data_IF_482369346769
#
_entry.id   IF_482369346769
#
_cell.length_a   1.000
_cell.length_b   1.000
_cell.length_c   1.000
_cell.angle_alpha   90.00
_cell.angle_beta   90.00
_cell.angle_gamma   90.00
#
_symmetry.space_group_name_H-M   'P 1'
#
loop_
_entity.id
_entity.type
_entity.pdbx_description
1 polymer ?
#
# COMPACT_ATOMS: atom_id res chain seq x y z
N UNK A 1 -7.05 15.04 -7.43
CA UNK A 1 -7.21 15.00 -5.48
C UNK A 1 -6.05 13.86 -5.23
N UNK A 2 -5.50 14.48 -4.19
CA UNK A 2 -4.45 13.49 -3.57
C UNK A 2 -5.59 12.06 -2.51
N UNK A 3 -5.44 10.96 -2.70
CA UNK A 3 -6.09 10.11 -2.03
C UNK A 3 -6.27 10.66 0.04
N UNK A 4 -5.35 11.06 -0.10
CA UNK A 4 -4.69 11.22 1.77
C UNK A 4 -5.81 12.37 2.19
N UNK A 5 -6.19 13.48 0.93
CA UNK A 5 -6.39 14.78 1.03
C UNK A 5 -8.60 14.48 0.76
N UNK A 6 -9.03 13.22 0.30
CA UNK A 6 -10.31 13.07 0.45
C UNK A 6 -10.63 13.03 1.72
N UNK A 7 -11.73 14.13 1.77
CA UNK A 7 -12.96 14.17 2.78
C UNK A 7 -13.61 12.83 3.41
N UNK A 8 -13.77 12.64 2.46
CA UNK A 8 -14.53 11.14 3.16
C UNK A 8 -13.80 10.38 3.81
N UNK A 9 -12.31 9.77 3.39
CA UNK A 9 -10.97 8.83 3.79
C UNK A 9 -11.32 10.07 5.35
N UNK A 10 -10.66 11.17 5.58
CA UNK A 10 -10.18 11.91 7.01
C UNK A 10 -11.69 12.02 7.79
N UNK A 11 -13.04 11.61 7.47
CA UNK A 11 -14.16 11.92 8.25
C UNK A 11 -14.38 10.16 8.57
N UNK A 12 -14.36 9.55 8.19
CA UNK A 12 -14.71 8.06 8.12
C UNK A 12 -13.40 7.02 9.17
N UNK A 13 -13.88 6.19 9.91
CA UNK A 13 -13.09 4.59 10.66
C UNK A 13 -13.28 4.35 8.96
N UNK A 14 -12.05 3.68 8.67
CA UNK A 14 -11.81 2.55 7.60
C UNK A 14 -11.86 1.00 8.35
N UNK A 15 -12.97 0.29 8.36
CA UNK A 15 -12.68 -0.89 9.48
C UNK A 15 -13.50 -2.02 8.13
N UNK A 16 -12.05 -2.98 8.15
CA UNK A 16 -12.86 -4.28 7.40
C UNK A 16 -13.05 -3.98 5.37
N UNK A 17 -12.21 -2.90 5.19
CA UNK A 17 -12.32 -2.55 3.80
C UNK A 17 -11.02 -3.36 3.23
N UNK A 18 -10.77 -3.24 1.99
CA UNK A 18 -9.38 -4.26 1.44
C UNK A 18 -9.44 -3.35 0.15
N UNK A 19 -7.63 -3.59 -0.24
CA UNK A 19 -7.43 -2.80 -1.42
C UNK A 19 -7.23 -3.89 -2.61
N UNK A 20 -8.12 -4.07 -3.38
CA UNK A 20 -8.21 -4.62 -5.12
C UNK A 20 -7.00 -4.52 -5.50
N UNK A 21 -6.25 -5.43 -5.91
CA UNK A 21 -5.10 -4.86 -7.30
C UNK A 21 -5.77 -5.79 -8.52
N UNK A 22 -5.69 -5.43 -8.94
CA UNK A 22 -6.04 -5.71 -10.45
C UNK A 22 -5.13 -5.40 -11.63
N UNK A 23 -4.73 -6.50 -12.48
CA UNK A 23 -3.31 -6.47 -13.64
C UNK A 23 -3.54 -7.04 -14.38
N UNK A 24 -3.17 -7.10 -15.85
CA UNK A 24 -3.78 -7.87 -16.91
C UNK A 24 -2.15 -8.28 -17.68
N UNK A 25 -1.70 -9.12 -18.43
CA UNK A 25 -0.79 -9.32 -19.64
C UNK A 25 -0.23 -8.02 -20.39
N UNK A 26 -1.84 -7.33 -20.67
CA UNK A 26 -1.47 -6.12 -21.58
C UNK A 26 -0.71 -4.92 -20.86
N UNK A 27 -0.87 -4.98 -19.32
CA UNK A 27 -0.47 -4.28 -18.71
C UNK A 27 -0.48 -2.93 -18.09
N UNK A 28 -2.29 -3.66 -18.21
CA UNK A 28 -3.29 -2.59 -17.61
C UNK A 28 -3.13 -2.33 -16.15
N UNK A 29 -3.46 -1.71 -15.11
CA UNK A 29 -2.87 -1.72 -13.23
C UNK A 29 -3.61 -1.07 -12.74
N UNK A 30 -4.53 -1.96 -11.45
CA UNK A 30 -5.50 -0.28 -10.75
C UNK A 30 -5.41 -1.30 -9.55
N UNK A 31 -5.61 -0.13 -8.65
CA UNK A 31 -6.09 -0.66 -7.09
C UNK A 31 -7.38 0.32 -6.90
N UNK A 32 -8.12 -0.42 -5.97
CA UNK A 32 -9.88 -0.32 -5.66
C UNK A 32 -9.82 -0.55 -4.32
N UNK A 33 -9.88 0.66 -3.24
CA UNK A 33 -11.20 -0.14 -2.25
C UNK A 33 -12.19 -0.19 -2.48
N UNK A 34 -12.47 -1.69 -1.51
CA UNK A 34 -13.68 -2.34 -1.80
C UNK A 34 -14.20 -2.44 -0.25
N UNK A 35 -15.41 -2.86 0.34
CA UNK A 35 -15.92 -3.53 1.14
C UNK A 35 -16.28 -2.04 2.29
N UNK A 36 -16.93 -1.46 2.22
CA UNK A 36 -17.42 -0.33 3.30
C UNK A 36 -18.36 -0.39 4.12
N UNK A 37 -19.12 -1.72 4.22
CA UNK A 37 -20.05 -2.08 5.35
C UNK A 37 -19.67 -1.67 6.16
N UNK A 38 -18.68 -1.80 6.95
CA UNK A 38 -18.20 -1.18 8.35
C UNK A 38 -17.57 -0.04 8.46
N UNK A 39 -17.38 0.78 7.41
CA UNK A 39 -17.33 2.05 7.08
C UNK A 39 -18.23 2.69 7.91
N UNK A 40 -17.95 4.06 8.85
CA UNK A 40 -18.61 4.49 10.09
C UNK A 40 -17.72 6.10 9.75
N UNK A 41 -18.75 7.04 9.71
CA UNK A 41 -18.76 8.45 10.25
C UNK A 41 -17.78 8.79 10.88
N UNK A 42 -17.11 9.78 11.12
CA UNK A 42 -16.74 10.68 12.59
C UNK A 42 -17.45 11.32 12.83
N UNK A 43 -17.88 11.52 14.21
CA UNK A 43 -18.71 12.98 14.98
C UNK A 43 -18.05 14.00 14.06
N UNK A 44 -19.14 15.34 13.82
CA UNK A 44 -18.82 16.15 13.62
C UNK A 44 -17.94 16.87 13.81
N UNK A 45 -16.71 17.53 13.19
CA UNK A 45 -15.91 18.62 12.93
C UNK A 45 -14.13 17.71 13.54
N UNK A 46 -14.01 16.22 13.51
CA UNK A 46 -13.51 15.49 14.11
C UNK A 46 -12.74 14.43 12.29
N UNK A 47 -11.68 14.02 12.47
CA UNK A 47 -10.62 14.31 11.08
C UNK A 47 -9.67 13.16 12.48
N UNK A 48 -9.50 12.02 11.12
CA UNK A 48 -8.54 11.24 11.49
C UNK A 48 -6.87 10.97 10.56
N UNK A 49 -5.81 10.62 10.89
CA UNK A 49 -4.77 10.80 10.04
C UNK A 49 -4.53 9.40 9.77
N UNK A 50 -5.07 8.48 9.58
CA UNK A 50 -5.23 7.08 9.63
C UNK A 50 -3.69 6.36 9.95
N UNK A 51 -2.58 7.42 10.37
CA UNK A 51 -1.32 6.72 10.68
C UNK A 51 -1.06 6.56 12.25
N UNK A 52 -1.37 7.07 13.05
CA UNK A 52 -1.37 6.82 14.01
C UNK A 52 -2.45 5.86 15.07
N UNK A 53 -1.47 5.65 16.28
CA UNK A 53 -1.95 4.25 17.01
C UNK A 53 -2.94 4.55 16.90
N UNK A 54 -4.00 3.07 17.08
CA UNK A 54 -5.28 3.03 17.92
C UNK A 54 -5.34 2.83 19.24
N UNK A 55 -6.11 3.78 19.53
CA UNK A 55 -6.13 3.75 21.11
C UNK A 55 -8.07 4.59 21.49
N UNK A 56 -8.70 3.55 22.66
CA UNK A 56 -9.61 3.73 22.76
C UNK A 56 -9.92 4.91 22.69
N UNK A 57 -11.24 5.64 22.20
CA UNK A 57 -12.15 6.51 22.09
C UNK A 57 -11.06 7.69 20.80
N UNK A 58 -9.81 7.27 20.28
CA UNK A 58 -9.13 8.18 19.48
C UNK A 58 -10.01 7.82 17.73
N UNK A 59 -10.29 6.78 17.83
CA UNK A 59 -11.03 6.61 15.82
C UNK A 59 -10.01 6.35 15.30
N UNK A 60 -8.47 5.63 15.61
CA UNK A 60 -7.99 5.89 14.38
C UNK A 60 -8.07 4.62 13.86
N UNK A 61 -7.57 3.61 12.82
CA UNK A 61 -7.86 2.79 11.91
C UNK A 61 -6.18 2.14 11.85
N UNK A 62 -5.12 3.14 11.71
CA UNK A 62 -4.07 2.73 10.69
C UNK A 62 -4.15 2.57 9.45
N UNK A 63 -5.46 2.76 8.43
CA UNK A 63 -5.60 2.57 7.22
C UNK A 63 -4.61 2.87 6.37
N UNK A 64 -3.69 4.04 6.32
CA UNK A 64 -2.84 4.87 5.58
C UNK A 64 -1.63 4.40 6.49
N UNK A 65 -1.23 4.06 7.32
CA UNK A 65 0.02 3.30 7.90
C UNK A 65 -0.07 1.96 6.93
N UNK A 66 -1.27 1.14 7.16
CA UNK A 66 -1.02 -0.11 6.30
C UNK A 66 -0.31 0.49 4.50
N UNK A 67 -1.01 1.18 4.22
CA UNK A 67 -1.00 1.36 2.95
C UNK A 67 1.02 2.23 2.64
N UNK A 68 1.22 2.60 3.22
CA UNK A 68 2.71 2.66 3.59
C UNK A 68 3.14 1.77 4.07
N UNK A 69 3.12 0.80 4.38
CA UNK A 69 3.94 -0.16 5.00
C UNK A 69 3.80 -1.21 3.50
N UNK A 70 2.48 -1.23 2.70
CA UNK A 70 2.08 -2.26 1.95
C UNK A 70 3.40 -1.58 0.43
N UNK A 71 3.44 0.11 0.59
CA UNK A 71 4.40 0.44 -0.69
C UNK A 71 5.83 0.29 -0.33
N UNK A 72 6.17 0.10 0.85
CA UNK A 72 7.49 -0.28 1.51
C UNK A 72 8.10 -1.67 0.72
N UNK A 73 7.14 -2.60 1.31
CA UNK A 73 7.20 -3.94 0.44
C UNK A 73 7.38 -3.90 -0.67
N UNK A 74 6.54 -3.62 -1.39
CA UNK A 74 7.21 -3.31 -3.21
C UNK A 74 8.05 -2.71 -3.47
N UNK A 75 8.41 -1.71 -2.81
CA UNK A 75 9.69 -1.08 -2.95
C UNK A 75 10.67 -2.08 -2.94
N UNK A 76 10.39 -2.80 -1.76
CA UNK A 76 12.32 -3.66 -1.39
C UNK A 76 11.72 -4.74 -1.92
N UNK A 77 11.05 -5.58 -2.78
CA UNK A 77 10.79 -6.53 -3.92
C UNK A 77 11.34 -5.84 -5.14
N UNK A 78 11.23 -4.93 -5.58
CA UNK A 78 11.73 -4.05 -6.45
C UNK A 78 13.53 -4.12 -6.65
N UNK A 79 13.95 -3.65 -5.39
CA UNK A 79 15.29 -3.56 -5.33
C UNK A 79 16.25 -5.10 -5.16
N UNK A 80 15.02 -6.29 -4.79
CA UNK A 80 15.54 -7.37 -4.46
C UNK A 80 16.36 -8.30 -6.32
N UNK A 81 15.44 -7.11 -7.39
CA UNK A 81 15.76 -8.06 -8.51
C UNK A 81 16.77 -7.26 -9.23
N UNK A 82 17.66 -6.52 -8.61
CA UNK A 82 19.05 -5.70 -8.96
C UNK A 82 20.00 -6.48 -8.94
N UNK A 83 19.96 -7.57 -8.04
CA UNK A 83 21.00 -8.09 -7.40
C UNK A 83 21.40 -9.68 -7.72
N UNK A 84 20.59 -9.80 -8.67
CA UNK A 84 20.66 -11.38 -9.82
C UNK A 84 21.06 -11.48 -10.35
N UNK A 85 21.37 -10.62 -10.89
CA UNK A 85 21.86 -10.11 -12.84
C UNK A 85 23.65 -10.14 -13.16
N UNK A 86 24.00 -10.48 -11.97
CA UNK A 86 25.66 -10.57 -12.01
C UNK A 86 25.97 -12.34 -11.50
N UNK A 87 25.94 -13.10 -12.30
CA UNK A 87 26.90 -14.38 -12.40
C UNK A 87 27.88 -14.39 -13.64
N UNK A 88 28.92 -13.97 -13.23
CA UNK A 88 30.13 -13.93 -13.86
C UNK A 88 29.92 -15.47 -14.63
N UNK A 89 30.31 -15.38 -16.27
CA UNK A 89 30.48 -16.75 -16.85
C UNK A 89 32.16 -16.76 -16.35
N UNK A 90 32.76 -18.08 -16.50
CA UNK A 90 34.45 -18.25 -16.37
C UNK A 90 34.98 -18.39 -17.59
N UNK A 91 35.41 -17.35 -17.94
CA UNK A 91 36.45 -17.34 -19.41
C UNK A 91 36.98 -18.33 -19.29
N UNK A 92 36.08 -19.33 -20.66
CA UNK A 92 37.17 -20.22 -21.03
C UNK A 92 38.46 -19.79 -22.39
N UNK A 93 39.61 -19.71 -21.73
CA UNK A 93 40.67 -19.73 -22.30
C UNK A 93 41.28 -20.76 -22.59
N UNK A 94 41.18 -21.12 -23.76
CA UNK A 94 41.31 -22.54 -24.94
C UNK A 94 42.88 -21.66 -25.52
N UNK A 95 44.55 -22.14 -24.28
CA UNK A 95 45.37 -22.69 -24.78
C UNK A 95 45.47 -23.49 -25.90
N UNK A 96 46.11 -23.19 -27.16
CA UNK A 96 45.99 -24.16 -28.23
C UNK A 96 46.94 -23.09 -29.52
#
# INVERSE_FOLDING_TARGET
EKFESSSFLMSHQIIGSSILFMFDEMGNTGAWMIDFSKTVPLPQGKTLTHRDDWALGNGEDGYLYGVDSLIKIFENLECSKSDSRNIHAPNNQHDG
#
